data_IF_609720784037
#
_entry.id   IF_609720784037
#
_cell.length_a   1.000
_cell.length_b   1.000
_cell.length_c   1.000
_cell.angle_alpha   90.00
_cell.angle_beta   90.00
_cell.angle_gamma   90.00
#
_symmetry.space_group_name_H-M   'P 1'
#
loop_
_entity.id
_entity.type
_entity.pdbx_description
1 polymer ?
#
# COMPACT_ATOMS: atom_id res chain seq x y z
N UNK A 1 14.28 1.02 -1.81
CA UNK A 1 14.20 1.01 -2.92
C UNK A 1 13.48 0.92 -3.83
N UNK A 2 13.24 2.18 -4.94
CA UNK A 2 12.43 3.14 -5.36
C UNK A 2 11.62 2.22 -6.63
N UNK A 3 10.95 2.07 -6.64
CA UNK A 3 9.97 1.19 -7.67
C UNK A 3 9.24 2.26 -8.76
N UNK A 4 8.77 1.58 -9.62
CA UNK A 4 7.35 2.14 -10.54
C UNK A 4 6.13 1.35 -10.52
N UNK A 5 5.33 1.96 -10.55
CA UNK A 5 3.80 1.02 -10.56
C UNK A 5 3.39 0.04 -10.92
N UNK A 6 4.33 -0.94 -11.64
CA UNK A 6 4.25 -2.11 -11.87
C UNK A 6 5.00 -3.04 -11.16
N UNK A 7 6.26 -2.81 -10.83
CA UNK A 7 7.29 -3.15 -10.08
C UNK A 7 6.16 -3.51 -8.50
N UNK A 8 5.76 -1.73 -7.98
CA UNK A 8 4.80 -1.98 -6.53
C UNK A 8 3.74 -2.60 -6.88
N UNK A 9 2.93 -2.98 -8.05
CA UNK A 9 1.68 -3.67 -8.00
C UNK A 9 2.30 -5.35 -7.80
N UNK A 10 3.44 -6.01 -8.55
CA UNK A 10 3.60 -7.00 -8.45
C UNK A 10 4.06 -7.52 -7.02
N UNK A 11 5.04 -6.61 -6.01
CA UNK A 11 5.34 -6.34 -4.84
C UNK A 11 3.81 -6.87 -3.66
N UNK A 12 3.15 -5.83 -4.04
CA UNK A 12 1.53 -5.37 -3.23
C UNK A 12 0.99 -7.17 -3.17
N UNK A 13 1.05 -8.07 -4.62
CA UNK A 13 0.05 -8.78 -4.55
C UNK A 13 0.54 -10.24 -3.90
N UNK A 14 2.02 -9.92 -3.50
CA UNK A 14 3.33 -10.99 -2.89
C UNK A 14 3.35 -10.86 -1.68
N UNK A 15 3.25 -9.67 -1.11
CA UNK A 15 3.55 -9.28 0.10
C UNK A 15 2.55 -8.82 1.12
N UNK A 16 2.11 -9.04 2.19
CA UNK A 16 1.14 -8.99 2.67
C UNK A 16 1.29 -7.66 3.31
N UNK A 17 2.52 -7.44 3.91
CA UNK A 17 2.60 -6.47 4.83
C UNK A 17 3.85 -5.34 3.99
N UNK A 18 3.87 -3.64 3.90
CA UNK A 18 4.48 -3.69 3.37
C UNK A 18 4.76 -1.95 4.19
N UNK A 19 5.57 -1.40 4.01
CA UNK A 19 6.08 0.09 4.27
C UNK A 19 6.94 0.97 3.35
N UNK A 20 6.05 2.09 2.88
CA UNK A 20 6.30 3.14 1.73
C UNK A 20 6.67 4.39 2.42
N UNK A 21 7.89 5.15 1.55
CA UNK A 21 8.31 6.36 2.21
C UNK A 21 7.83 6.87 0.20
N UNK A 22 6.12 7.85 0.81
CA UNK A 22 6.11 8.10 -0.69
C UNK A 22 6.26 9.94 -0.84
N UNK A 23 7.13 10.74 -1.43
CA UNK A 23 7.58 11.90 -1.26
C UNK A 23 7.95 12.71 0.00
N UNK A 24 8.34 11.76 0.80
CA UNK A 24 9.04 12.01 2.36
C UNK A 24 7.77 11.13 3.45
N UNK A 25 6.44 10.98 2.97
CA UNK A 25 5.36 10.66 3.91
C UNK A 25 5.66 9.27 3.59
N UNK A 26 5.43 8.76 5.15
CA UNK A 26 5.24 7.21 5.50
C UNK A 26 4.17 6.99 5.08
N UNK A 27 3.95 5.55 4.27
CA UNK A 27 2.62 4.94 4.52
C UNK A 27 2.93 3.75 4.69
N UNK A 28 2.00 2.82 5.63
CA UNK A 28 1.70 1.17 5.94
C UNK A 28 0.60 0.57 5.63
N UNK A 29 0.98 -0.20 4.45
CA UNK A 29 -0.26 -1.24 4.21
C UNK A 29 -0.02 -2.75 4.53
N UNK A 30 -0.86 -2.94 4.75
CA UNK A 30 -1.28 -4.39 5.14
C UNK A 30 -2.56 -5.16 4.52
N UNK A 31 -2.45 -6.41 3.68
CA UNK A 31 -3.21 -7.04 3.20
C UNK A 31 -4.17 -8.22 4.34
N UNK A 32 -4.96 -7.76 4.85
CA UNK A 32 -5.90 -8.97 5.62
C UNK A 32 -7.06 -9.26 5.49
N UNK A 33 -7.44 -10.35 5.63
CA UNK A 33 -8.29 -11.53 5.93
C UNK A 33 -9.36 -11.46 7.11
N UNK A 34 -10.21 -11.26 7.24
CA UNK A 34 -11.37 -11.16 8.62
C UNK A 34 -12.29 -11.83 8.33
N UNK A 35 -13.33 -12.20 9.26
CA UNK A 35 -14.72 -12.66 9.03
C UNK A 35 -15.50 -11.53 8.10
N UNK A 36 -15.23 -10.24 7.75
CA UNK A 36 -15.84 -9.37 7.40
C UNK A 36 -15.16 -9.15 6.42
N UNK A 37 -14.24 -10.19 5.38
CA UNK A 37 -13.72 -10.03 4.04
C UNK A 37 -12.70 -9.87 4.43
N UNK A 38 -11.88 -9.76 2.61
CA UNK A 38 -10.65 -9.62 2.21
C UNK A 38 -10.17 -7.92 1.90
N UNK A 39 -9.33 -7.56 2.63
CA UNK A 39 -9.12 -6.17 1.82
C UNK A 39 -7.50 -5.29 2.44
N UNK A 40 -7.06 -4.16 1.97
CA UNK A 40 -6.15 -3.37 2.54
C UNK A 40 -6.44 -2.33 3.42
N UNK A 41 -6.00 -2.90 4.42
CA UNK A 41 -5.51 -1.64 5.74
C UNK A 41 -4.47 -0.74 5.74
N UNK A 42 -4.68 0.10 5.52
CA UNK A 42 -3.64 1.20 4.73
C UNK A 42 -3.55 2.72 5.77
N UNK A 43 -2.70 2.39 6.27
CA UNK A 43 -2.14 3.74 7.27
C UNK A 43 -1.26 4.83 6.19
N UNK A 44 -1.83 6.49 6.78
CA UNK A 44 -1.70 7.33 6.62
C UNK A 44 -1.72 7.93 4.79
N UNK A 45 -2.37 6.91 3.91
CA UNK A 45 -2.80 7.32 2.33
C UNK A 45 -2.78 8.81 1.90
N UNK A 46 -3.70 9.52 2.82
CA UNK A 46 -3.61 10.92 2.36
C UNK A 46 -3.50 12.10 3.44
N UNK A 47 -2.02 11.41 4.11
CA UNK A 47 -0.84 12.22 5.08
C UNK A 47 -1.79 12.83 6.20
N UNK A 48 -2.58 12.14 6.58
CA UNK A 48 -3.77 12.81 7.59
C UNK A 48 -3.28 11.83 9.05
N UNK A 49 -2.12 11.22 9.19
CA UNK A 49 -2.20 10.48 9.94
C UNK A 49 -3.40 8.91 9.78
N UNK A 50 -4.40 8.71 9.42
CA UNK A 50 -5.75 7.79 9.93
C UNK A 50 -5.27 6.69 8.97
N UNK A 51 -5.95 5.52 9.78
CA UNK A 51 -6.10 4.28 9.41
C UNK A 51 -7.28 3.86 8.74
N UNK A 52 -7.37 3.32 7.16
CA UNK A 52 -8.66 3.18 6.49
C UNK A 52 -8.42 1.83 6.26
N UNK A 53 -9.82 1.16 6.20
CA UNK A 53 -9.95 -0.51 5.75
C UNK A 53 -10.71 -0.39 4.25
N UNK A 54 -10.15 -0.45 3.20
CA UNK A 54 -10.15 -0.59 1.75
C UNK A 54 -10.68 -2.06 1.48
N UNK A 55 -11.72 -2.17 1.82
CA UNK A 55 -12.39 -3.78 1.62
C UNK A 55 -12.44 -3.76 0.27
N UNK A 56 -12.46 -5.27 -0.25
CA UNK A 56 -12.86 -5.59 -1.85
C UNK A 56 -12.40 -4.54 -2.97
N UNK A 57 -11.62 -3.91 -2.50
CA UNK A 57 -10.53 -2.79 -3.53
C UNK A 57 -9.57 -3.87 -4.22
N UNK A 58 -9.07 -3.80 -5.13
CA UNK A 58 -8.36 -4.59 -6.40
C UNK A 58 -6.58 -3.46 -6.08
N UNK A 59 -5.97 -4.26 -5.33
CA UNK A 59 -4.64 -3.88 -5.61
C UNK A 59 -3.78 -3.01 -6.63
N UNK A 60 -4.44 -3.11 -7.19
CA UNK A 60 -4.65 -2.14 -8.65
C UNK A 60 -4.70 -1.05 -8.92
N UNK A 61 -6.04 -1.00 -7.80
CA UNK A 61 -6.54 0.81 -8.20
C UNK A 61 -5.98 1.13 -6.57
N UNK A 62 -5.46 0.31 -5.02
CA UNK A 62 -4.36 1.06 -4.46
C UNK A 62 -3.46 1.56 -5.03
N UNK A 63 -2.67 0.94 -6.29
CA UNK A 63 -1.25 1.39 -6.75
C UNK A 63 -1.43 2.22 -7.66
N UNK A 64 -2.97 2.72 -8.37
CA UNK A 64 -3.10 3.62 -9.21
C UNK A 64 -3.51 5.44 -7.90
N UNK A 65 -4.07 4.52 -6.85
CA UNK A 65 -4.31 5.97 -5.86
C UNK A 65 -3.54 6.34 -5.54
N UNK A 66 -1.75 5.58 -5.13
CA UNK A 66 -0.39 6.00 -4.54
C UNK A 66 0.02 7.09 -5.31
N UNK A 67 0.09 6.14 -6.92
CA UNK A 67 1.17 6.70 -8.11
C UNK A 67 0.20 7.83 -8.77
N UNK A 68 -0.82 7.59 -8.25
CA UNK A 68 -1.52 9.43 -8.94
C UNK A 68 -1.47 10.14 -7.53
N UNK A 69 -0.92 10.12 -6.18
CA UNK A 69 -0.93 11.27 -5.77
C UNK A 69 0.47 11.54 -5.14
N UNK A 70 1.65 10.27 -5.19
CA UNK A 70 2.28 10.31 -4.91
C UNK A 70 3.37 10.04 -6.53
N UNK A 71 4.85 10.80 -6.26
CA UNK A 71 6.16 10.52 -7.18
C UNK A 71 6.78 9.88 -7.41
N UNK A 72 7.31 10.28 -6.28
CA UNK A 72 8.85 9.49 -5.26
C UNK A 72 8.21 8.24 -4.58
N UNK A 73 8.27 6.72 -5.16
CA UNK A 73 7.38 5.91 -3.98
C UNK A 73 8.84 4.86 -3.74
N UNK A 74 9.36 4.97 -2.46
CA UNK A 74 10.37 3.89 -2.27
C UNK A 74 9.71 2.91 -1.28
N UNK A 75 10.01 1.63 -1.87
CA UNK A 75 9.67 -0.05 -0.50
C UNK A 75 10.90 0.54 0.73
N UNK A 76 10.54 0.69 1.78
CA UNK A 76 11.13 0.62 3.01
C UNK A 76 11.19 -0.53 3.84
N UNK A 77 10.70 -0.95 3.87
CA UNK A 77 10.22 -2.57 5.12
C UNK A 77 9.17 -3.46 3.97
N UNK A 78 9.42 -4.74 3.66
CA UNK A 78 8.13 -5.25 3.29
C UNK A 78 8.68 -6.92 3.93
N UNK A 79 7.58 -7.67 4.29
CA UNK A 79 7.48 -8.92 5.25
C UNK A 79 6.48 -9.86 4.02
N UNK A 80 6.81 -10.89 3.58
CA UNK A 80 6.37 -12.07 2.98
C UNK A 80 5.47 -12.84 4.42
N UNK A 81 4.31 -13.68 4.58
CA UNK A 81 3.87 -14.22 5.67
C UNK A 81 4.49 -15.69 5.20
#
# INVERSE_FOLDING_TARGET
MKVNNIDLYKKMLFTPRLNLKCDGVKIRLAYVTNDTGNGWLIENLENDGETKWHKGIKTKEIVDTITGRYKDINITWSRKL
#
